data_IF_209494941380
#
_entry.id   IF_209494941380
#
_cell.length_a   1.000
_cell.length_b   1.000
_cell.length_c   1.000
_cell.angle_alpha   90.00
_cell.angle_beta   90.00
_cell.angle_gamma   90.00
#
_symmetry.space_group_name_H-M   'P 1'
#
loop_
_entity.id
_entity.type
_entity.pdbx_description
1 polymer ?
#
# COMPACT_ATOMS: atom_id res chain seq x y z
N UNK A 1 5.87 -4.15 -9.13
CA UNK A 1 7.00 -2.70 -8.19
C UNK A 1 6.24 -2.98 -7.05
N UNK A 2 6.39 -2.14 -5.52
CA UNK A 2 5.57 -1.63 -4.66
C UNK A 2 4.96 -0.48 -4.85
N UNK A 3 6.48 0.54 -5.18
CA UNK A 3 6.38 2.01 -5.71
C UNK A 3 6.68 2.77 -6.93
N UNK A 4 7.33 3.61 -6.86
CA UNK A 4 8.17 3.94 -8.14
C UNK A 4 9.56 3.94 -7.82
N UNK A 5 9.87 3.46 -6.55
CA UNK A 5 11.39 3.46 -6.34
C UNK A 5 11.42 2.23 -5.57
N UNK A 6 10.98 1.52 -5.59
CA UNK A 6 11.26 -0.11 -4.93
C UNK A 6 10.49 -1.59 -5.66
N UNK A 7 10.83 -2.34 -5.92
CA UNK A 7 10.96 -3.44 -6.29
C UNK A 7 11.19 -4.52 -5.28
N UNK A 8 10.17 -5.85 -5.70
CA UNK A 8 11.10 -6.73 -5.13
C UNK A 8 11.35 -7.89 -6.46
N UNK A 9 12.63 -8.47 -6.34
CA UNK A 9 12.80 -9.40 -7.65
C UNK A 9 13.28 -11.17 -7.16
N UNK A 10 12.44 -11.58 -7.33
CA UNK A 10 12.72 -13.27 -7.32
C UNK A 10 13.36 -13.45 -8.48
N UNK A 11 14.98 -13.92 -7.50
CA UNK A 11 15.72 -14.75 -8.51
C UNK A 11 16.76 -15.92 -8.31
N UNK A 12 15.48 -16.71 -7.52
CA UNK A 12 15.92 -17.57 -7.27
C UNK A 12 16.46 -18.84 -8.26
N UNK A 13 15.58 -18.55 -9.47
CA UNK A 13 16.07 -19.25 -10.59
C UNK A 13 17.12 -18.62 -11.62
N UNK A 14 17.45 -18.00 -11.13
CA UNK A 14 18.53 -17.10 -12.13
C UNK A 14 19.42 -17.58 -12.36
N UNK A 15 20.42 -17.62 -13.60
CA UNK A 15 21.77 -18.18 -14.24
C UNK A 15 22.79 -17.09 -14.00
N UNK A 16 22.19 -15.68 -13.98
CA UNK A 16 23.23 -14.02 -13.76
C UNK A 16 23.94 -14.06 -12.78
N UNK A 17 25.34 -14.28 -12.92
CA UNK A 17 26.17 -13.47 -12.45
C UNK A 17 26.46 -15.41 -11.43
N UNK A 18 26.04 -16.00 -11.58
CA UNK A 18 26.40 -17.69 -11.20
C UNK A 18 25.86 -17.81 -9.92
N UNK A 19 24.15 -17.20 -10.05
CA UNK A 19 23.38 -17.28 -8.97
C UNK A 19 23.25 -16.15 -8.09
N UNK A 20 24.31 -15.90 -7.89
CA UNK A 20 24.31 -15.06 -7.01
C UNK A 20 23.54 -13.83 -6.88
N UNK A 21 22.44 -13.60 -5.75
CA UNK A 21 21.83 -13.05 -5.81
C UNK A 21 22.18 -11.36 -4.87
N UNK A 22 23.69 -11.74 -4.48
CA UNK A 22 24.39 -10.66 -3.90
C UNK A 22 25.08 -9.59 -5.11
N UNK A 23 25.86 -10.64 -6.10
CA UNK A 23 26.11 -9.87 -7.12
C UNK A 23 25.29 -9.53 -8.21
N UNK A 24 24.22 -9.94 -8.26
CA UNK A 24 22.80 -9.18 -9.26
C UNK A 24 22.82 -8.43 -8.41
N UNK A 25 22.49 -7.89 -7.31
CA UNK A 25 21.95 -6.86 -6.55
C UNK A 25 23.18 -5.58 -6.77
N UNK A 26 24.22 -5.87 -7.07
CA UNK A 26 25.46 -4.74 -6.70
C UNK A 26 25.15 -4.30 -8.40
N UNK A 27 25.48 -5.40 -9.18
CA UNK A 27 25.09 -5.44 -10.76
C UNK A 27 24.22 -4.52 -10.66
N UNK A 28 22.79 -4.54 -10.51
CA UNK A 28 21.69 -3.49 -10.62
C UNK A 28 21.67 -2.42 -10.24
N UNK A 29 22.58 -2.49 -9.03
CA UNK A 29 22.83 -0.51 -8.10
C UNK A 29 23.82 -0.30 -9.57
N UNK A 30 24.89 -0.82 -9.64
CA UNK A 30 26.12 -0.04 -10.69
C UNK A 30 25.24 0.39 -11.89
N UNK A 31 24.42 -0.57 -12.46
CA UNK A 31 23.39 0.00 -13.94
C UNK A 31 22.54 0.82 -13.35
N UNK A 32 21.70 1.00 -12.80
CA UNK A 32 20.95 2.35 -12.53
C UNK A 32 21.74 3.32 -12.39
N UNK A 33 23.32 3.52 -11.35
CA UNK A 33 24.05 4.57 -11.37
C UNK A 33 24.25 4.98 -12.48
N UNK A 34 24.88 4.03 -13.52
CA UNK A 34 26.04 4.46 -14.96
C UNK A 34 24.47 4.75 -15.91
N UNK A 35 23.33 4.45 -15.52
CA UNK A 35 21.96 4.93 -16.73
C UNK A 35 21.89 6.28 -16.18
N UNK A 36 21.13 6.42 -15.47
CA UNK A 36 20.48 7.34 -14.22
C UNK A 36 21.30 8.37 -13.60
N UNK A 37 22.23 7.92 -13.26
CA UNK A 37 23.42 8.81 -12.31
C UNK A 37 22.57 9.35 -11.10
N UNK A 38 21.60 8.08 -10.46
CA UNK A 38 21.09 8.07 -9.57
C UNK A 38 21.46 6.74 -8.56
N UNK A 39 21.33 7.05 -7.41
CA UNK A 39 21.83 5.62 -6.31
C UNK A 39 20.97 4.60 -5.96
N UNK A 40 20.92 3.88 -5.85
CA UNK A 40 20.26 2.72 -5.17
C UNK A 40 20.56 1.74 -4.40
N UNK A 41 19.91 1.35 -3.25
CA UNK A 41 20.39 0.60 -2.09
C UNK A 41 19.31 -0.93 -2.51
N UNK A 42 20.01 -1.99 -2.26
CA UNK A 42 19.66 -3.63 -1.82
C UNK A 42 19.29 -4.14 -0.72
N UNK A 43 18.21 -5.21 -0.72
CA UNK A 43 18.52 -5.81 0.54
C UNK A 43 18.03 -7.32 -0.52
N UNK A 44 19.03 -8.05 0.37
CA UNK A 44 18.88 -9.96 -0.27
C UNK A 44 18.69 -10.66 1.08
N UNK A 45 17.39 -11.21 1.05
CA UNK A 45 17.29 -12.04 2.42
C UNK A 45 16.32 -13.84 1.39
N UNK A 46 15.80 -14.90 2.22
CA UNK A 46 15.27 -15.73 1.42
C UNK A 46 13.78 -15.64 1.61
N UNK A 47 13.34 -14.32 2.15
CA UNK A 47 11.61 -13.83 2.19
C UNK A 47 11.66 -12.35 2.34
N UNK A 48 10.58 -11.93 1.18
CA UNK A 48 10.30 -10.73 1.07
C UNK A 48 10.76 -9.69 2.01
N UNK A 49 9.79 -9.97 3.54
CA UNK A 49 9.69 -8.91 4.18
C UNK A 49 11.39 -8.64 4.73
N UNK A 50 12.07 -9.59 4.87
CA UNK A 50 13.85 -9.27 5.32
C UNK A 50 14.24 -8.99 4.50
N UNK A 51 14.14 -9.22 2.60
CA UNK A 51 15.19 -8.55 1.98
C UNK A 51 14.57 -6.78 1.83
N UNK A 52 13.17 -6.58 2.04
CA UNK A 52 12.96 -5.21 2.25
C UNK A 52 14.00 -4.50 3.81
N UNK A 53 13.54 -5.18 5.06
CA UNK A 53 14.45 -4.33 5.94
C UNK A 53 15.63 -4.68 5.80
N UNK A 54 16.41 -4.98 5.54
CA UNK A 54 17.92 -5.10 4.64
C UNK A 54 18.51 -4.71 3.37
N UNK A 55 17.38 -3.72 2.46
CA UNK A 55 17.93 -3.03 1.96
C UNK A 55 17.64 -1.31 2.44
N UNK A 56 16.94 -1.16 4.08
CA UNK A 56 17.17 0.17 5.05
C UNK A 56 18.81 -0.04 5.27
N UNK A 57 19.23 -1.12 5.91
CA UNK A 57 20.10 -1.43 6.65
C UNK A 57 22.05 -0.53 6.25
N UNK A 58 21.97 -0.48 5.18
CA UNK A 58 23.24 -0.12 5.07
C UNK A 58 22.84 1.23 3.53
N UNK A 59 21.62 1.57 3.62
CA UNK A 59 21.62 3.16 3.07
C UNK A 59 22.91 4.43 3.47
N UNK A 60 23.25 4.76 3.22
CA UNK A 60 22.61 5.28 1.19
C UNK A 60 23.74 4.42 0.72
N UNK A 61 23.54 4.11 -0.95
CA UNK A 61 23.94 3.61 -1.66
C UNK A 61 24.82 2.43 -1.39
N UNK A 62 24.33 1.37 -0.37
CA UNK A 62 24.92 0.17 -0.40
C UNK A 62 23.97 -0.97 -0.25
N UNK A 63 24.15 -2.19 -0.05
CA UNK A 63 23.09 -3.20 0.28
C UNK A 63 23.65 -4.17 1.54
N UNK A 64 22.68 -5.08 1.77
CA UNK A 64 23.36 -5.39 3.04
C UNK A 64 22.41 -7.14 2.61
N UNK A 65 22.63 -7.91 2.80
CA UNK A 65 22.83 -9.34 2.89
C UNK A 65 22.44 -10.58 4.14
N UNK A 66 20.71 -10.96 4.14
CA UNK A 66 20.53 -11.70 5.39
C UNK A 66 20.34 -13.43 4.52
N UNK A 67 21.60 -13.98 5.16
CA UNK A 67 21.18 -15.54 4.54
C UNK A 67 20.61 -16.70 5.26
N UNK A 68 20.25 -17.35 4.90
CA UNK A 68 18.97 -18.55 6.10
C UNK A 68 19.93 -18.66 7.32
N UNK A 69 21.20 -18.80 7.38
CA UNK A 69 22.00 -19.25 8.48
C UNK A 69 21.73 -17.98 9.79
N UNK A 70 21.84 -16.47 9.13
CA UNK A 70 21.68 -15.42 9.93
C UNK A 70 20.41 -14.94 10.49
N UNK A 71 18.91 -15.55 9.80
CA UNK A 71 18.03 -15.20 10.30
C UNK A 71 17.67 -15.82 11.84
N UNK A 72 18.59 -16.45 12.47
CA UNK A 72 17.46 -16.55 13.57
C UNK A 72 18.18 -15.71 14.40
N UNK A 73 19.37 -15.16 14.51
CA UNK A 73 20.10 -14.19 15.40
C UNK A 73 19.98 -13.08 14.82
N UNK A 74 19.81 -12.47 13.75
CA UNK A 74 18.80 -11.24 13.36
C UNK A 74 17.41 -11.16 13.83
N UNK A 75 16.16 -12.14 13.80
CA UNK A 75 15.04 -11.99 14.93
C UNK A 75 15.37 -11.75 16.07
N UNK A 76 16.09 -12.30 16.86
CA UNK A 76 15.75 -12.07 18.33
C UNK A 76 16.19 -10.47 18.47
N UNK A 77 16.87 -9.44 18.08
CA UNK A 77 16.63 -8.16 17.82
C UNK A 77 16.30 -7.51 17.02
N UNK A 78 15.59 -8.01 16.15
CA UNK A 78 14.65 -7.00 14.93
C UNK A 78 13.32 -6.39 15.78
N UNK A 79 13.60 -5.21 16.04
CA UNK A 79 12.26 -3.96 16.66
C UNK A 79 10.81 -4.40 15.60
N UNK A 80 10.12 -5.19 16.57
CA UNK A 80 8.72 -5.10 15.74
C UNK A 80 8.78 -4.00 14.31
N UNK A 81 8.58 -2.88 14.88
CA UNK A 81 8.26 -1.55 14.45
C UNK A 81 9.14 -1.41 12.77
N UNK A 82 10.00 -2.11 12.71
CA UNK A 82 10.73 -2.42 11.06
C UNK A 82 9.64 -3.66 10.80
N UNK A 83 9.51 -4.39 11.05
CA UNK A 83 8.13 -4.96 10.47
C UNK A 83 7.52 -4.25 9.13
N UNK A 84 7.45 -4.59 7.65
CA UNK A 84 6.52 -3.79 6.93
C UNK A 84 5.02 -4.40 7.66
N UNK A 85 4.01 -3.52 7.69
CA UNK A 85 2.65 -3.68 8.57
C UNK A 85 2.46 -3.22 9.62
N UNK A 86 3.75 -3.33 10.80
CA UNK A 86 3.62 -2.73 12.10
C UNK A 86 3.62 -0.78 12.04
N UNK A 87 2.99 -0.56 11.43
CA UNK A 87 2.63 0.55 12.35
C UNK A 87 3.03 1.59 13.38
N UNK A 88 3.12 2.66 14.02
CA UNK A 88 3.18 3.53 15.08
C UNK A 88 2.02 3.47 16.22
N UNK A 89 0.63 2.37 15.71
CA UNK A 89 -0.10 2.52 16.39
C UNK A 89 -0.13 0.99 16.92
N UNK A 90 0.46 0.36 15.95
CA UNK A 90 0.26 -1.34 16.13
C UNK A 90 1.63 -1.62 16.95
N UNK A 91 2.89 -0.74 16.65
CA UNK A 91 3.77 -0.93 17.93
C UNK A 91 3.85 -0.68 19.32
N UNK A 92 3.14 0.70 19.06
CA UNK A 92 2.54 1.17 20.82
C UNK A 92 1.77 0.02 21.36
N UNK A 93 0.72 -0.49 20.90
CA UNK A 93 -0.30 -1.70 21.39
C UNK A 93 0.85 -2.89 21.95
N UNK A 94 1.59 -3.62 20.56
CA UNK A 94 2.65 -4.46 21.44
C UNK A 94 3.42 -4.21 22.57
N UNK A 95 3.53 -2.68 22.65
CA UNK A 95 4.97 -2.76 23.42
C UNK A 95 4.36 -2.47 24.72
N UNK A 96 2.93 -1.59 25.06
CA UNK A 96 2.25 -2.08 26.12
C UNK A 96 1.80 -3.42 26.99
N UNK A 97 1.87 -4.69 25.72
CA UNK A 97 1.88 -5.82 26.38
C UNK A 97 3.44 -6.55 26.23
N UNK A 98 4.78 -5.62 26.51
CA UNK A 98 6.14 -5.78 26.42
C UNK A 98 6.61 -6.56 25.31
N UNK A 99 6.14 -6.66 24.46
CA UNK A 99 6.64 -6.93 23.13
C UNK A 99 7.16 -5.85 21.88
N UNK A 100 8.26 -5.99 22.41
CA UNK A 100 9.46 -5.31 21.37
C UNK A 100 10.35 -5.38 20.06
N UNK A 101 10.77 -6.66 20.36
CA UNK A 101 11.15 -7.32 19.38
C UNK A 101 10.32 -8.65 18.88
N UNK A 102 11.15 -9.11 17.42
CA UNK A 102 10.67 -10.52 17.00
C UNK A 102 10.87 -11.73 18.14
N UNK A 103 12.00 -11.16 19.01
CA UNK A 103 12.45 -12.42 19.75
C UNK A 103 11.41 -12.31 20.86
N UNK A 104 10.73 -11.29 21.57
CA UNK A 104 9.58 -11.18 22.44
C UNK A 104 8.53 -11.86 21.89
N UNK A 105 8.00 -11.56 20.47
CA UNK A 105 6.96 -12.33 20.22
C UNK A 105 7.43 -13.94 20.10
N UNK A 106 8.34 -14.52 19.60
CA UNK A 106 8.62 -15.69 19.71
C UNK A 106 8.21 -16.55 20.90
N UNK A 107 8.07 -16.03 22.26
CA UNK A 107 8.05 -16.35 23.61
C UNK A 107 6.14 -16.27 23.87
N UNK A 108 5.99 -15.71 22.75
CA UNK A 108 4.26 -15.30 23.02
C UNK A 108 3.97 -16.40 22.06
N UNK A 109 2.48 -16.81 23.53
CA UNK A 109 1.41 -18.25 22.10
C UNK A 109 0.50 -17.08 20.90
N UNK A 110 0.54 -18.23 19.95
CA UNK A 110 -0.01 -17.58 18.86
C UNK A 110 -1.39 -17.57 19.33
N UNK A 111 -1.91 -17.75 19.96
CA UNK A 111 -3.76 -17.85 20.43
C UNK A 111 -3.97 -16.50 21.35
N UNK A 112 -2.34 -15.37 21.75
CA UNK A 112 -3.18 -14.42 22.94
C UNK A 112 -2.96 -13.66 21.30
N UNK A 113 -2.31 -13.91 20.72
CA UNK A 113 -1.70 -12.85 19.50
C UNK A 113 -3.29 -12.47 18.42
N UNK A 114 -3.72 -14.05 18.07
CA UNK A 114 -4.59 -14.16 17.77
C UNK A 114 -6.14 -13.44 18.05
N UNK A 115 -6.17 -13.25 19.77
CA UNK A 115 -7.19 -12.84 20.43
C UNK A 115 -7.67 -11.17 20.28
N UNK A 116 -6.09 -10.61 20.51
CA UNK A 116 -5.40 -9.39 20.22
C UNK A 116 -5.57 -8.42 19.14
N UNK A 117 -5.14 -9.31 18.27
CA UNK A 117 -4.70 -8.78 16.80
C UNK A 117 -5.33 -9.75 15.42
N UNK A 118 -6.19 -10.48 15.67
CA UNK A 118 -6.81 -11.39 14.62
C UNK A 118 -6.24 -11.65 13.47
N UNK A 119 -6.12 -11.70 11.99
CA UNK A 119 -5.27 -12.06 11.30
C UNK A 119 -4.06 -10.94 11.36
N UNK A 120 -3.99 -10.34 12.00
CA UNK A 120 -2.63 -9.69 12.20
C UNK A 120 -1.76 -10.14 12.68
N UNK A 121 -2.52 -10.69 13.72
CA UNK A 121 -1.36 -11.21 14.95
C UNK A 121 -0.86 -12.51 14.38
N UNK A 122 -1.41 -13.62 13.09
CA UNK A 122 -0.95 -14.54 12.88
C UNK A 122 0.33 -14.31 11.84
N UNK A 123 0.01 -12.52 11.23
CA UNK A 123 0.86 -12.30 10.63
C UNK A 123 2.16 -12.25 11.42
N UNK A 124 2.16 -11.46 12.31
CA UNK A 124 3.34 -10.94 13.08
C UNK A 124 4.09 -12.37 13.57
N UNK A 125 3.18 -13.19 13.99
CA UNK A 125 3.60 -14.79 14.46
C UNK A 125 4.78 -15.42 13.43
N UNK A 126 4.01 -14.99 12.67
CA UNK A 126 4.87 -16.42 11.18
C UNK A 126 5.81 -14.78 10.88
N UNK A 127 6.24 -13.29 10.70
CA UNK A 127 7.42 -12.58 10.30
C UNK A 127 8.42 -12.45 11.73
N UNK A 128 7.96 -13.05 13.04
CA UNK A 128 8.58 -13.26 14.21
C UNK A 128 9.86 -14.48 14.19
N UNK A 129 8.55 -15.47 13.82
CA UNK A 129 9.76 -16.81 12.78
C UNK A 129 10.76 -16.66 11.71
N UNK A 130 10.29 -15.47 11.03
CA UNK A 130 11.09 -15.42 9.66
C UNK A 130 10.19 -16.09 8.24
N UNK A 131 9.41 -16.28 8.69
CA UNK A 131 8.34 -17.13 7.98
C UNK A 131 7.73 -16.01 7.18
N UNK A 132 7.62 -16.30 5.60
CA UNK A 132 6.59 -15.03 4.62
C UNK A 132 6.63 -15.86 3.62
N UNK A 133 5.77 -16.43 3.33
CA UNK A 133 5.04 -17.34 2.09
C UNK A 133 4.47 -16.96 1.05
N UNK A 134 4.73 -15.19 0.85
CA UNK A 134 4.30 -14.45 -0.03
C UNK A 134 5.12 -14.45 -1.22
N UNK A 135 4.82 -15.00 -2.37
CA UNK A 135 5.50 -14.93 -3.64
C UNK A 135 5.64 -13.31 -4.27
N UNK A 136 6.67 -13.20 -5.21
CA UNK A 136 6.82 -12.01 -5.77
C UNK A 136 5.54 -12.28 -6.99
N UNK A 137 4.92 -11.20 -7.33
CA UNK A 137 3.67 -10.89 -7.97
C UNK A 137 3.85 -9.95 -8.56
N UNK A 138 4.49 -10.06 -10.03
CA UNK A 138 4.57 -9.60 -11.23
C UNK A 138 3.83 -9.08 -11.72
N UNK A 139 2.17 -9.47 -11.87
CA UNK A 139 1.13 -9.45 -12.69
C UNK A 139 0.22 -9.02 -11.68
N UNK A 140 0.34 -7.65 -10.65
CA UNK A 140 -0.44 -7.10 -10.16
C UNK A 140 -1.08 -6.09 -11.13
N UNK A 141 -2.23 -6.03 -11.21
CA UNK A 141 -3.05 -5.29 -11.68
C UNK A 141 -3.47 -4.23 -10.23
N UNK A 142 -4.14 -2.95 -11.39
CA UNK A 142 -4.77 -1.59 -10.63
C UNK A 142 -6.01 -1.82 -10.05
N UNK A 143 -6.27 -1.67 -9.14
CA UNK A 143 -7.87 -1.76 -8.39
C UNK A 143 -8.55 -0.77 -8.62
N UNK A 144 -7.81 0.00 -8.43
CA UNK A 144 -8.82 1.39 -8.40
C UNK A 144 -8.21 3.04 -8.65
N UNK A 145 -8.63 3.80 -8.47
CA UNK A 145 -7.78 5.02 -9.04
C UNK A 145 -8.91 6.04 -8.32
N UNK A 146 -8.49 7.21 -7.79
CA UNK A 146 -8.57 8.18 -6.98
C UNK A 146 -7.76 9.43 -7.45
N UNK A 147 -8.37 10.66 -7.25
CA UNK A 147 -7.97 11.78 -7.02
C UNK A 147 -8.37 12.84 -5.77
N UNK A 148 -7.69 13.12 -4.76
CA UNK A 148 -7.88 14.00 -3.91
C UNK A 148 -7.11 15.31 -3.57
N UNK A 149 -7.78 15.91 -3.03
CA UNK A 149 -6.83 17.14 -2.98
C UNK A 149 -7.29 17.71 -1.20
N UNK A 150 -5.89 17.70 -0.67
CA UNK A 150 -6.52 18.69 0.39
C UNK A 150 -6.15 20.20 0.07
N UNK A 151 -6.96 20.58 0.79
CA UNK A 151 -7.48 22.48 0.94
C UNK A 151 -6.27 23.08 1.62
N UNK A 152 -5.81 24.44 1.11
CA UNK A 152 -5.07 25.04 2.20
C UNK A 152 -5.57 25.78 3.38
N UNK A 153 -6.91 26.01 2.97
CA UNK A 153 -8.10 26.49 4.15
C UNK A 153 -9.12 25.35 4.12
N UNK A 154 -9.55 25.39 5.62
CA UNK A 154 -11.35 24.37 5.61
C UNK A 154 -12.30 25.27 5.13
N UNK A 155 -12.99 24.22 4.00
CA UNK A 155 -14.43 25.07 3.72
C UNK A 155 -15.30 24.47 4.42
N UNK A 156 -16.47 25.51 3.46
CA UNK A 156 -17.50 25.50 5.50
C UNK A 156 -19.09 25.59 4.39
N UNK A 157 -18.50 26.01 3.34
CA UNK A 157 -19.90 26.23 1.93
C UNK A 157 -19.72 25.03 0.83
N UNK A 158 -21.03 24.40 0.86
CA UNK A 158 -21.30 23.48 -0.23
C UNK A 158 -20.72 23.75 -1.47
N UNK A 159 -21.12 24.83 -1.97
CA UNK A 159 -20.45 25.55 -3.04
C UNK A 159 -19.05 25.78 -3.49
N UNK A 160 -18.34 25.81 -2.27
CA UNK A 160 -17.14 25.63 -2.46
C UNK A 160 -16.49 23.86 -2.65
N UNK A 161 -17.26 23.03 -2.30
CA UNK A 161 -16.93 21.55 -2.43
C UNK A 161 -17.46 21.08 -3.48
N UNK A 162 -18.42 21.39 -4.44
CA UNK A 162 -19.18 21.27 -5.04
C UNK A 162 -18.07 21.52 -6.66
N UNK A 163 -17.38 23.29 -6.52
CA UNK A 163 -16.25 23.98 -7.02
C UNK A 163 -14.80 22.74 -7.39
N UNK A 164 -14.83 22.26 -5.94
CA UNK A 164 -13.44 21.78 -5.90
C UNK A 164 -13.69 20.18 -7.20
N UNK A 165 -15.14 19.29 -6.70
CA UNK A 165 -15.30 18.29 -7.10
C UNK A 165 -15.63 18.42 -9.16
N UNK A 166 -15.69 19.73 -9.55
CA UNK A 166 -15.99 19.91 -10.70
C UNK A 166 -13.91 20.09 -11.31
N UNK A 167 -13.57 20.55 -10.00
CA UNK A 167 -11.79 20.67 -10.80
C UNK A 167 -11.03 19.25 -10.61
N UNK A 168 -11.91 18.69 -9.77
CA UNK A 168 -10.99 16.88 -9.30
C UNK A 168 -11.53 15.70 -10.66
N UNK A 169 -13.03 16.11 -11.60
CA UNK A 169 -13.58 15.49 -11.88
C UNK A 169 -12.54 15.03 -13.31
N UNK A 170 -12.29 15.85 -13.75
CA UNK A 170 -11.59 16.05 -15.34
C UNK A 170 -10.45 15.07 -15.05
N UNK A 171 -9.57 15.49 -14.07
CA UNK A 171 -8.18 14.45 -13.96
C UNK A 171 -8.25 12.93 -13.07
N UNK A 172 -9.63 12.87 -12.73
CA UNK A 172 -10.18 11.42 -12.35
C UNK A 172 -10.14 10.74 -13.81
N UNK A 173 -11.28 11.52 -14.41
CA UNK A 173 -10.93 10.98 -15.77
C UNK A 173 -10.10 10.48 -16.80
N UNK A 174 -9.35 11.39 -16.86
CA UNK A 174 -8.13 11.70 -17.52
C UNK A 174 -7.25 9.95 -17.41
N UNK A 175 -7.06 10.10 -15.72
CA UNK A 175 -6.40 9.19 -15.17
C UNK A 175 -6.97 7.46 -15.26
N UNK A 176 -8.78 7.59 -15.29
CA UNK A 176 -9.01 6.61 -15.62
C UNK A 176 -9.36 5.94 -17.03
N UNK A 177 -9.13 7.17 -18.13
CA UNK A 177 -8.83 6.75 -19.60
C UNK A 177 -7.66 6.05 -19.70
N UNK A 178 -6.94 6.41 -19.34
CA UNK A 178 -5.39 6.00 -19.37
C UNK A 178 -4.94 4.28 -19.45
N UNK A 179 -6.11 3.33 -18.45
CA UNK A 179 -6.56 2.32 -18.31
C UNK A 179 -7.40 1.61 -17.89
N UNK A 180 -8.88 2.33 -18.85
CA UNK A 180 -10.30 2.05 -19.09
C UNK A 180 -11.06 2.90 -19.89
N UNK A 181 -10.28 3.40 -21.00
CA UNK A 181 -10.49 4.08 -22.51
C UNK A 181 -12.42 4.25 -22.61
N UNK A 182 -13.36 3.44 -22.07
CA UNK A 182 -14.62 3.41 -22.25
C UNK A 182 -15.23 4.27 -20.74
N UNK A 183 -14.22 4.22 -19.89
CA UNK A 183 -14.93 4.58 -18.20
C UNK A 183 -15.54 3.62 -17.65
N UNK A 184 -15.58 2.51 -17.76
CA UNK A 184 -16.58 1.36 -17.30
C UNK A 184 -15.27 1.23 -16.20
N UNK A 185 -16.73 1.06 -15.08
CA UNK A 185 -16.38 1.23 -13.92
C UNK A 185 -16.96 -0.40 -12.75
N UNK A 186 -16.38 -0.76 -11.95
CA UNK A 186 -17.25 -1.30 -11.13
C UNK A 186 -18.28 -0.88 -10.07
N UNK A 187 -17.51 0.16 -9.51
CA UNK A 187 -17.87 1.46 -8.20
C UNK A 187 -17.50 2.48 -8.17
N UNK A 188 -18.30 4.09 -8.33
CA UNK A 188 -17.92 5.24 -7.92
C UNK A 188 -18.30 5.64 -6.22
N UNK A 189 -16.56 6.45 -6.42
CA UNK A 189 -17.70 7.28 -4.63
C UNK A 189 -16.85 8.71 -4.44
N UNK A 190 -16.75 8.78 -3.26
CA UNK A 190 -16.31 10.62 -2.77
C UNK A 190 -16.19 10.42 -1.60
N UNK A 191 -14.90 11.02 -1.07
CA UNK A 191 -14.09 10.97 0.17
C UNK A 191 -14.20 12.48 0.62
N UNK A 192 -14.44 12.89 1.80
CA UNK A 192 -14.34 14.16 2.92
C UNK A 192 -13.26 13.88 3.56
N UNK A 193 -12.37 14.06 4.15
CA UNK A 193 -11.88 14.68 5.35
C UNK A 193 -12.16 15.68 5.96
N UNK A 194 -12.20 16.18 7.50
CA UNK A 194 -12.79 17.02 8.49
C UNK A 194 -11.82 17.51 9.04
N UNK A 195 -11.81 18.86 9.20
CA UNK A 195 -10.61 18.98 10.33
C UNK A 195 -10.29 18.75 11.72
N UNK A 196 -11.05 17.91 12.43
CA UNK A 196 -10.81 16.80 13.45
C UNK A 196 -9.91 16.10 12.50
N UNK A 197 -9.52 15.41 11.08
CA UNK A 197 -8.89 14.60 10.88
C UNK A 197 -9.91 13.40 10.66
N UNK A 198 -11.14 13.19 11.24
CA UNK A 198 -11.74 12.20 10.70
C UNK A 198 -12.23 12.07 9.16
N UNK A 199 -12.08 11.19 8.65
CA UNK A 199 -12.34 10.95 7.23
C UNK A 199 -13.80 10.01 6.98
N UNK A 200 -14.60 9.98 5.93
CA UNK A 200 -16.09 9.36 5.50
C UNK A 200 -15.29 9.15 4.19
N UNK A 201 -15.85 7.99 3.39
CA UNK A 201 -16.09 7.20 2.29
C UNK A 201 -17.44 7.23 2.14
N UNK A 202 -17.97 7.43 0.98
CA UNK A 202 -19.50 6.65 0.42
C UNK A 202 -19.79 6.78 -1.21
N UNK A 203 -19.34 5.23 -1.17
CA UNK A 203 -19.50 4.38 -2.24
C UNK A 203 -20.42 4.06 -2.96
N UNK A 204 -20.77 3.17 -4.08
CA UNK A 204 -21.97 2.53 -4.50
C UNK A 204 -21.46 2.32 -5.97
N UNK A 205 -22.21 0.72 -6.21
CA UNK A 205 -21.93 0.24 -7.32
C UNK A 205 -22.73 1.46 -8.64
N UNK A 206 -21.76 1.33 -9.56
CA UNK A 206 -21.79 2.43 -10.79
C UNK A 206 -21.21 1.72 -11.71
N UNK A 207 -21.38 1.71 -13.06
CA UNK A 207 -21.44 1.13 -14.05
C UNK A 207 -19.99 2.07 -15.09
N UNK A 208 -20.68 3.18 -14.85
CA UNK A 208 -19.80 4.42 -15.86
C UNK A 208 -19.13 5.17 -15.04
N UNK A 209 -18.23 6.03 -14.84
CA UNK A 209 -17.53 7.44 -14.54
C UNK A 209 -19.13 8.54 -14.27
N UNK A 210 -19.15 8.96 -13.65
CA UNK A 210 -20.07 9.95 -13.53
C UNK A 210 -20.51 11.46 -12.90
N UNK A 211 -20.25 12.33 -12.98
CA UNK A 211 -19.61 13.20 -12.59
C UNK A 211 -20.99 14.22 -11.99
N UNK A 212 -22.23 13.92 -12.51
CA UNK A 212 -23.23 14.10 -11.65
C UNK A 212 -24.23 13.19 -10.56
N UNK A 213 -24.08 12.01 -10.47
CA UNK A 213 -23.85 11.17 -9.33
C UNK A 213 -22.64 11.21 -7.77
N UNK A 214 -21.27 11.83 -8.38
CA UNK A 214 -20.38 11.86 -7.83
C UNK A 214 -20.48 13.12 -7.02
N UNK A 215 -21.05 14.36 -7.41
CA UNK A 215 -22.22 15.62 -7.14
C UNK A 215 -23.01 15.31 -6.09
N UNK A 216 -23.78 14.08 -6.30
CA UNK A 216 -25.43 14.07 -5.72
C UNK A 216 -25.03 13.12 -4.26
N UNK A 217 -23.68 12.36 -4.41
CA UNK A 217 -23.43 11.50 -3.78
C UNK A 217 -22.18 12.42 -2.77
N UNK A 218 -21.36 13.24 -2.91
CA UNK A 218 -21.00 14.37 -2.21
C UNK A 218 -22.19 15.49 -1.41
N UNK A 219 -22.55 15.47 -1.72
CA UNK A 219 -23.55 16.65 -1.48
C UNK A 219 -24.56 15.37 0.11
N UNK A 220 -24.76 14.67 -0.30
CA UNK A 220 -25.84 13.48 0.36
C UNK A 220 -24.68 13.70 1.54
N UNK A 221 -23.81 13.06 1.68
CA UNK A 221 -22.10 12.63 2.49
C UNK A 221 -22.09 14.31 3.28
N UNK A 222 -22.38 15.92 2.66
CA UNK A 222 -21.74 16.41 3.24
C UNK A 222 -22.78 16.77 4.37
N UNK A 223 -24.48 16.86 3.66
CA UNK A 223 -25.22 17.08 4.34
C UNK A 223 -25.55 16.04 5.86
N UNK A 224 -25.22 15.29 5.26
CA UNK A 224 -25.54 14.07 6.54
C UNK A 224 -24.31 13.40 7.19
N UNK A 225 -23.35 13.63 7.23
CA UNK A 225 -21.60 13.23 7.92
C UNK A 225 -20.89 14.31 8.29
N UNK A 226 -20.96 15.60 8.04
CA UNK A 226 -20.34 17.05 8.35
C UNK A 226 -20.21 17.19 10.08
N UNK A 227 -21.79 17.03 9.80
CA UNK A 227 -22.08 17.51 11.55
C UNK A 227 -21.30 18.81 11.75
N UNK A 228 -21.20 20.04 10.80
CA UNK A 228 -20.96 21.56 10.95
C UNK A 228 -19.41 21.53 11.24
N UNK A 229 -18.92 20.75 10.86
CA UNK A 229 -17.50 20.62 10.60
C UNK A 229 -16.84 21.45 9.28
N UNK A 230 -16.03 21.69 9.34
CA UNK A 230 -14.71 22.31 7.96
C UNK A 230 -14.51 21.28 7.69
N UNK A 231 -14.37 21.08 5.98
CA UNK A 231 -13.66 20.07 5.48
C UNK A 231 -12.37 20.61 4.99
N UNK A 232 -11.06 19.43 5.22
CA UNK A 232 -10.13 20.04 4.68
C UNK A 232 -9.59 18.88 3.13
N UNK A 233 -10.82 18.21 2.88
CA UNK A 233 -9.58 17.21 1.92
C UNK A 233 -11.50 16.69 1.32
N UNK A 234 -11.17 17.19 -0.07
CA UNK A 234 -12.50 16.87 -0.99
C UNK A 234 -11.39 15.26 -1.80
N UNK A 235 -12.21 14.10 -1.96
CA UNK A 235 -11.82 13.09 -3.00
C UNK A 235 -12.89 12.58 -3.38
N UNK A 236 -12.34 12.03 -4.61
CA UNK A 236 -13.03 11.40 -5.53
C UNK A 236 -12.35 9.98 -6.31
N UNK A 237 -12.98 9.12 -6.14
CA UNK A 237 -12.37 7.70 -5.95
C UNK A 237 -13.37 6.62 -7.12
N UNK A 238 -12.65 5.75 -8.30
CA UNK A 238 -13.82 4.47 -8.57
C UNK A 238 -12.81 3.36 -8.55
N UNK A 239 -13.60 2.17 -8.03
CA UNK A 239 -13.21 0.70 -7.95
C UNK A 239 -13.43 0.13 -9.69
N UNK A 240 -11.91 -0.39 -10.32
CA UNK A 240 -12.20 -0.89 -11.15
C UNK A 240 -12.52 -2.46 -11.09
N UNK A 241 -13.01 -2.56 -12.90
CA UNK A 241 -13.72 -4.20 -12.85
C UNK A 241 -12.89 -5.49 -12.50
N UNK A 242 -13.24 -6.22 -11.65
CA UNK A 242 -12.41 -7.54 -11.84
C UNK A 242 -12.39 -8.46 -12.79
N UNK A 243 -11.02 -8.06 -13.49
CA UNK A 243 -10.44 -9.20 -15.26
C UNK A 243 -11.46 -10.16 -14.85
N UNK A 244 -11.52 -11.13 -14.31
CA UNK A 244 -11.84 -12.28 -14.21
C UNK A 244 -13.69 -11.90 -14.23
N UNK A 245 -14.34 -10.96 -13.82
CA UNK A 245 -15.85 -10.75 -14.07
C UNK A 245 -15.63 -9.92 -15.46
N UNK A 246 -14.26 -9.59 -16.13
CA UNK A 246 -15.10 -8.85 -17.61
C UNK A 246 -15.13 -9.89 -18.40
N UNK A 247 -13.86 -10.90 -18.89
CA UNK A 247 -13.88 -11.91 -19.34
C UNK A 247 -15.48 -12.97 -19.50
N UNK A 248 -16.20 -12.62 -18.20
CA UNK A 248 -17.29 -13.85 -18.08
C UNK A 248 -18.70 -13.06 -18.49
N UNK A 249 -18.48 -11.93 -18.64
CA UNK A 249 -19.32 -10.91 -19.99
C UNK A 249 -19.18 -11.36 -21.55
N UNK A 250 -18.10 -11.29 -21.66
CA UNK A 250 -17.60 -11.19 -23.04
C UNK A 250 -18.27 -12.89 -23.86
N UNK A 251 -18.38 -13.72 -22.54
CA UNK A 251 -18.68 -15.23 -23.22
C UNK A 251 -20.19 -15.58 -23.28
N UNK A 252 -20.55 -14.68 -22.96
CA UNK A 252 -22.44 -14.57 -22.67
C UNK A 252 -22.59 -13.98 -23.54
N UNK A 253 -22.34 -13.31 -24.76
CA UNK A 253 -22.82 -12.69 -26.39
C UNK A 253 -22.28 -13.88 -27.22
#
# INVERSE_FOLDING_TARGET
>A
PLSLDEAYLDVTDSVHCHGSATLIAQEIRQTIFNELQLTASAGVAPVKFLAKIASDMNKPNGQFVITPAEVPAFLQTLPLAKIPGVGKVSAAKLEAMGLRTCGDVQKCDLVILLKRFGKFGRILWERSQGIDERDVNSERLRKSVGVERTMAEDIHHWSECEAIIERLYPELERRLAKVKPDLLIARQGVKLKFDDFQQTTQEHVWPRLNKADLIATARKTWDERRGGRGVRLVGLHVTLLDPQMERQLVLGL
#
